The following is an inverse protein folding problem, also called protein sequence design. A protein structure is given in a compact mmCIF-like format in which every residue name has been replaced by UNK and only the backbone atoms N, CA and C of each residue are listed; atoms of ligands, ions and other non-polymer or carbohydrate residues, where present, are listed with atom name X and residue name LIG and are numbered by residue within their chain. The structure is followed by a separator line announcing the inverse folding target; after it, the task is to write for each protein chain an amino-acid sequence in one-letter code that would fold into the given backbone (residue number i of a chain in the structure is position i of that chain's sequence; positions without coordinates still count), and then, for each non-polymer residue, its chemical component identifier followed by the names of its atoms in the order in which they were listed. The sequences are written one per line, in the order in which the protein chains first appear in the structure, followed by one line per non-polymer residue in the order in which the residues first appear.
data_IF_384024132799
#
_entry.id   IF_384024132799
#
_cell.length_a   1.000
_cell.length_b   1.000
_cell.length_c   1.000
_cell.angle_alpha   90.00
_cell.angle_beta   90.00
_cell.angle_gamma   90.00
#
_symmetry.space_group_name_H-M   'P 1'
#
loop_
_entity.id
_entity.type
_entity.pdbx_description
1 polymer ?
#
# COMPACT_ATOMS: atom_id res chain seq x y z
N UNK A 1 14.68 14.98 -7.62
CA UNK A 1 13.88 15.80 -6.37
C UNK A 1 13.58 14.32 -6.34
N UNK A 2 14.00 13.85 -5.28
CA UNK A 2 13.32 12.21 -4.43
C UNK A 2 12.88 12.73 -3.21
N UNK A 3 11.86 12.82 -3.28
CA UNK A 3 10.65 12.87 -1.93
C UNK A 3 9.95 11.65 -1.16
N UNK A 4 11.09 10.99 -0.91
CA UNK A 4 10.95 9.63 -0.07
C UNK A 4 9.82 10.31 1.39
N UNK A 5 8.87 9.47 1.13
CA UNK A 5 7.46 9.37 1.95
C UNK A 5 7.75 8.70 3.11
N UNK A 6 8.55 8.85 3.46
CA UNK A 6 9.09 8.14 4.86
C UNK A 6 10.39 8.36 5.82
N UNK A 7 10.98 9.57 5.78
CA UNK A 7 12.02 10.54 6.34
C UNK A 7 13.48 9.66 5.86
N UNK A 8 14.19 11.13 5.07
CA UNK A 8 16.09 10.81 5.39
C UNK A 8 15.64 12.53 6.14
N UNK A 9 15.74 12.64 6.90
CA UNK A 9 16.15 14.45 7.81
C UNK A 9 17.73 13.59 8.62
N UNK A 10 18.75 14.85 8.45
CA UNK A 10 19.94 14.55 9.16
C UNK A 10 20.11 14.42 10.62
N UNK A 11 20.50 14.14 11.17
CA UNK A 11 20.83 13.70 12.73
C UNK A 11 21.23 15.06 13.53
N UNK A 12 20.09 15.95 13.59
CA UNK A 12 20.84 17.15 14.38
C UNK A 12 18.99 18.19 14.87
N UNK A 13 17.86 17.75 14.90
CA UNK A 13 16.49 18.30 15.77
C UNK A 13 15.67 17.92 16.16
N UNK A 14 15.86 18.05 17.57
CA UNK A 14 15.06 17.55 18.60
C UNK A 14 13.32 18.37 17.91
N UNK A 15 12.55 17.60 17.31
CA UNK A 15 11.09 17.60 16.55
C UNK A 15 10.65 16.56 17.12
N UNK A 16 9.88 16.85 18.40
CA UNK A 16 8.47 16.23 18.92
C UNK A 16 8.31 14.73 17.91
N UNK A 17 8.77 13.53 18.73
CA UNK A 17 8.35 12.37 18.75
C UNK A 17 6.87 12.39 18.29
N UNK A 18 6.23 12.64 16.58
CA UNK A 18 5.55 12.35 15.99
C UNK A 18 5.55 10.93 15.52
N UNK A 19 5.26 9.80 15.94
CA UNK A 19 4.80 8.78 15.70
C UNK A 19 5.62 8.16 14.45
N UNK A 20 6.33 8.07 14.20
CA UNK A 20 6.67 7.13 12.95
C UNK A 20 6.50 6.04 12.80
N UNK A 21 5.28 5.76 12.78
CA UNK A 21 4.79 4.16 12.26
C UNK A 21 5.48 3.94 11.33
N UNK A 22 6.40 2.79 11.83
CA UNK A 22 7.45 1.78 11.12
C UNK A 22 6.22 1.17 10.50
N UNK A 23 7.12 0.45 9.42
CA UNK A 23 6.37 -0.85 8.93
C UNK A 23 5.07 -0.41 8.01
N UNK A 24 4.82 1.08 7.81
CA UNK A 24 3.65 0.94 6.77
C UNK A 24 3.11 0.08 5.98
N UNK A 25 3.80 -0.42 4.93
CA UNK A 25 4.08 -1.35 4.01
C UNK A 25 4.39 -2.04 4.21
N UNK A 26 4.25 -3.43 3.51
CA UNK A 26 5.06 -4.89 2.88
C UNK A 26 5.05 -5.22 1.92
N UNK A 27 6.25 -4.56 1.04
CA UNK A 27 6.40 -4.72 -0.49
C UNK A 27 5.34 -4.30 -0.96
N UNK A 28 5.42 -4.64 -2.38
CA UNK A 28 4.42 -4.04 -3.34
C UNK A 28 4.44 -5.14 -4.61
N UNK A 29 3.19 -4.67 -5.37
CA UNK A 29 2.59 -5.56 -6.72
C UNK A 29 2.52 -4.62 -7.46
N UNK A 30 3.32 -4.97 -8.99
CA UNK A 30 3.11 -4.57 -10.23
C UNK A 30 1.54 -5.14 -10.54
N UNK A 31 0.83 -4.40 -11.11
CA UNK A 31 -0.26 -4.45 -11.64
C UNK A 31 0.00 -4.30 -12.97
N UNK A 32 0.12 -5.56 -14.38
CA UNK A 32 0.22 -5.14 -15.44
C UNK A 32 -0.62 -4.66 -16.39
N UNK A 33 -2.09 -4.49 -16.03
CA UNK A 33 -3.17 -4.48 -16.50
C UNK A 33 -3.40 -2.28 -16.94
N UNK A 34 -2.80 -2.12 -15.69
CA UNK A 34 -2.74 -0.40 -15.29
C UNK A 34 -1.58 -0.03 -15.18
N UNK A 35 -0.60 -0.49 -14.97
CA UNK A 35 0.69 -0.74 -14.37
C UNK A 35 1.03 0.08 -13.62
N UNK A 36 0.37 0.43 -12.39
CA UNK A 36 0.06 1.13 -10.78
C UNK A 36 1.02 -0.20 -10.14
N UNK A 37 1.63 -0.01 -8.85
CA UNK A 37 1.85 -0.90 -7.66
C UNK A 37 0.92 -0.50 -6.55
N UNK A 38 0.46 -1.73 -6.24
CA UNK A 38 -0.26 -1.23 -5.05
C UNK A 38 0.63 -1.84 -3.95
N UNK A 39 0.87 -0.98 -3.08
CA UNK A 39 1.56 -1.80 -1.68
C UNK A 39 0.83 -2.25 -0.24
N UNK A 40 0.95 -2.81 0.11
CA UNK A 40 0.58 -4.12 0.59
C UNK A 40 0.08 -3.45 2.86
N UNK A 41 -0.63 -3.15 2.93
CA UNK A 41 -0.94 -2.44 4.33
C UNK A 41 -0.69 -3.59 5.19
N UNK A 42 0.65 -3.17 6.37
CA UNK A 42 1.14 -3.99 6.98
C UNK A 42 0.79 -2.94 8.58
N UNK A 43 0.95 -1.95 8.62
CA UNK A 43 0.47 -0.47 9.91
C UNK A 43 -0.40 -0.06 9.20
N UNK A 44 0.07 0.31 8.01
CA UNK A 44 -1.34 1.29 7.44
C UNK A 44 -2.42 1.05 7.67
N UNK A 45 -4.04 2.09 7.46
CA UNK A 45 -5.11 1.90 7.44
C UNK A 45 -5.35 1.69 5.94
N UNK A 46 -4.32 2.20 5.14
CA UNK A 46 -5.42 1.57 3.73
C UNK A 46 -4.19 1.55 2.34
N UNK A 47 -4.50 0.79 1.81
CA UNK A 47 -3.67 0.50 0.44
C UNK A 47 -3.21 1.64 -0.36
N UNK A 48 -2.28 1.70 -0.52
CA UNK A 48 -1.06 3.10 -1.52
C UNK A 48 -1.62 2.12 -2.81
N UNK A 49 -1.67 2.86 -3.72
CA UNK A 49 -1.57 2.80 -4.83
C UNK A 49 -0.43 3.69 -5.54
N UNK A 50 0.75 3.40 -6.51
CA UNK A 50 1.23 3.67 -7.07
C UNK A 50 1.08 4.25 -8.49
N UNK A 51 1.19 5.04 -9.61
CA UNK A 51 1.05 5.16 -10.60
C UNK A 51 2.38 5.37 -11.54
N UNK A 52 3.32 4.12 -11.36
CA UNK A 52 4.28 4.24 -12.56
C UNK A 52 4.48 5.13 -13.23
N UNK A 53 3.57 5.93 -14.17
CA UNK A 53 4.37 6.74 -15.87
C UNK A 53 3.84 8.01 -14.79
N UNK A 54 3.54 8.23 -13.58
CA UNK A 54 3.78 9.66 -13.01
C UNK A 54 4.90 9.72 -12.01
N UNK A 55 6.07 10.35 -12.76
CA UNK A 55 7.12 10.54 -11.69
C UNK A 55 7.08 11.55 -10.71
N UNK A 56 5.79 12.19 -10.09
CA UNK A 56 5.47 13.23 -9.31
C UNK A 56 4.87 12.58 -7.79
N UNK A 57 4.61 12.80 -6.81
CA UNK A 57 3.70 12.81 -5.86
C UNK A 57 2.22 12.62 -6.18
N UNK A 58 2.12 13.15 -7.66
CA UNK A 58 0.71 13.10 -8.20
C UNK A 58 -0.11 11.85 -8.39
N UNK A 59 0.88 10.49 -8.59
CA UNK A 59 0.76 9.57 -8.80
C UNK A 59 0.34 8.67 -7.80
N UNK A 60 0.55 9.02 -6.59
CA UNK A 60 0.06 8.48 -5.01
C UNK A 60 -1.27 8.18 -4.27
N UNK A 61 -2.05 7.33 -4.74
CA UNK A 61 -3.35 7.70 -4.13
C UNK A 61 -3.71 6.66 -3.12
N UNK A 62 -4.44 6.76 -1.95
CA UNK A 62 -4.90 5.80 -1.25
C UNK A 62 -6.29 5.58 -1.04
N UNK A 63 -6.46 3.96 -0.52
CA UNK A 63 -7.75 3.67 -0.75
C UNK A 63 -8.37 2.36 0.40
N UNK A 64 -9.54 1.99 0.31
CA UNK A 64 -10.02 1.20 0.94
C UNK A 64 -9.91 1.81 2.63
N UNK A 65 -10.46 0.88 3.34
CA UNK A 65 -10.39 1.22 4.97
C UNK A 65 -10.16 0.08 5.90
N UNK A 66 -9.27 -0.22 6.43
CA UNK A 66 -8.11 -1.23 7.50
C UNK A 66 -8.85 -1.01 8.99
N UNK A 67 -8.88 -1.58 9.30
CA UNK A 67 -8.63 -1.62 10.97
C UNK A 67 -6.91 -1.20 11.73
N UNK A 68 -6.65 -0.35 12.35
CA UNK A 68 -5.67 0.01 13.23
C UNK A 68 -4.28 -0.75 13.75
N UNK A 69 -5.27 -2.66 13.60
CA UNK A 69 -4.12 -3.75 13.43
C UNK A 69 -2.55 -3.58 13.02
N UNK A 70 -2.00 -3.98 13.93
CA UNK A 70 -0.26 -3.80 13.11
C UNK A 70 -0.14 -5.26 12.93
N UNK A 71 0.77 -5.62 11.78
CA UNK A 71 1.28 -6.49 10.89
C UNK A 71 0.08 -7.12 10.55
N UNK A 72 -0.61 -6.73 9.26
CA UNK A 72 -1.81 -7.49 9.29
C UNK A 72 -1.58 -8.22 8.00
N UNK A 73 -0.33 -7.60 7.06
CA UNK A 73 -0.21 -9.01 5.88
C UNK A 73 1.47 -8.74 5.89
N UNK A 74 2.04 -9.91 5.10
CA UNK A 74 3.21 -10.27 5.09
C UNK A 74 3.79 -9.84 3.90
N UNK A 75 2.74 -9.51 2.77
CA UNK A 75 2.82 -9.20 1.78
C UNK A 75 1.74 -9.70 0.41
N UNK A 76 1.73 -9.48 -0.76
CA UNK A 76 0.56 -9.64 -1.84
C UNK A 76 1.50 -10.49 -2.86
N UNK A 77 0.41 -10.92 -3.62
CA UNK A 77 0.63 -11.88 -4.68
C UNK A 77 -0.50 -11.64 -6.03
N UNK A 78 0.08 -11.29 -7.44
CA UNK A 78 -1.09 -11.06 -8.03
C UNK A 78 -1.53 -12.51 -8.61
N UNK A 79 -2.67 -12.66 -9.06
CA UNK A 79 -3.19 -14.28 -9.18
C UNK A 79 -3.40 -13.98 -10.64
N UNK A 80 -3.85 -15.53 -11.54
CA UNK A 80 -4.29 -14.70 -12.48
C UNK A 80 -5.71 -14.34 -13.29
N UNK A 81 -6.26 -14.08 -12.20
CA UNK A 81 -7.73 -13.11 -12.51
C UNK A 81 -7.24 -11.54 -12.49
N UNK A 82 -5.79 -11.36 -12.71
CA UNK A 82 -5.40 -9.92 -12.40
C UNK A 82 -5.62 -9.28 -10.78
N UNK A 83 -6.50 -9.63 -9.64
CA UNK A 83 -6.53 -9.14 -8.67
C UNK A 83 -5.19 -9.35 -7.69
N UNK A 84 -4.86 -8.82 -6.57
CA UNK A 84 -3.87 -8.95 -5.95
C UNK A 84 -4.45 -9.65 -4.45
N UNK A 85 -3.71 -10.64 -3.90
CA UNK A 85 -4.41 -11.26 -3.00
C UNK A 85 -3.13 -11.22 -1.71
N UNK A 86 -3.47 -10.01 -0.59
CA UNK A 86 -2.73 -10.35 0.47
C UNK A 86 -2.83 -11.14 1.41
N UNK A 87 -1.59 -11.81 1.94
CA UNK A 87 -1.41 -12.98 3.04
C UNK A 87 -1.05 -12.40 4.27
N UNK A 88 -2.33 -12.95 4.81
CA UNK A 88 -2.68 -12.66 6.36
C UNK A 88 -0.99 -13.09 7.32
N UNK A 89 -1.00 -12.29 8.29
CA UNK A 89 -0.14 -12.67 9.59
C UNK A 89 -0.96 -12.65 10.89
N UNK A 90 -1.32 -11.51 11.03
CA UNK A 90 -2.18 -11.17 12.04
C UNK A 90 -3.53 -11.07 11.70
N UNK A 91 -4.32 -11.01 10.21
CA UNK A 91 -5.05 -10.44 9.83
C UNK A 91 -6.17 -11.87 9.91
N UNK A 92 -7.43 -11.72 10.06
CA UNK A 92 -8.30 -12.76 9.99
C UNK A 92 -8.77 -13.21 8.77
N UNK A 93 -8.70 -12.48 7.62
CA UNK A 93 -9.14 -12.89 6.32
C UNK A 93 -7.93 -12.77 5.20
N UNK A 94 -7.99 -13.06 4.42
CA UNK A 94 -7.17 -12.72 2.98
C UNK A 94 -7.62 -11.61 2.66
N UNK A 95 -6.75 -10.37 2.50
CA UNK A 95 -7.64 -8.84 1.61
C UNK A 95 -7.02 -9.19 -0.09
N UNK A 96 -8.30 -9.23 -1.01
CA UNK A 96 -7.92 -9.48 -2.16
C UNK A 96 -8.15 -8.11 -2.45
N UNK A 97 -7.00 -6.81 -3.27
CA UNK A 97 -7.15 -6.07 -3.98
C UNK A 97 -7.93 -6.64 -5.20
N UNK A 98 -8.67 -5.35 -6.11
CA UNK A 98 -9.15 -5.85 -7.00
C UNK A 98 -8.78 -4.26 -8.08
N UNK A 99 -7.96 -4.33 -8.89
CA UNK A 99 -7.18 -3.10 -9.37
C UNK A 99 -8.45 -2.58 -10.45
N UNK A 100 -8.27 -1.39 -9.97
CA UNK A 100 -9.34 -0.65 -11.57
C UNK A 100 -8.68 -0.39 -12.62
N UNK A 101 -9.12 -1.03 -13.33
CA UNK A 101 -9.25 -1.19 -14.78
C UNK A 101 -10.15 0.38 -15.42
N UNK A 102 -9.45 1.13 -16.58
CA UNK A 102 -9.73 2.09 -17.35
C UNK A 102 -10.96 2.91 -16.26
N UNK A 103 -12.10 2.83 -16.12
CA UNK A 103 -13.24 3.06 -15.67
C UNK A 103 -14.14 2.64 -14.07
N UNK A 104 -13.22 1.17 -13.97
CA UNK A 104 -13.52 1.41 -12.11
C UNK A 104 -12.29 1.02 -11.34
N UNK A 105 -13.40 1.86 -10.12
CA UNK A 105 -12.10 2.27 -9.22
C UNK A 105 -11.62 0.83 -8.32
N UNK A 106 -10.40 1.62 -7.80
CA UNK A 106 -9.73 0.02 -6.63
C UNK A 106 -10.59 -0.17 -5.79
N UNK A 107 -10.68 -1.43 -5.70
CA UNK A 107 -11.51 -1.79 -4.15
C UNK A 107 -10.59 -3.04 -3.47
N UNK A 108 -10.98 -3.26 -2.17
CA UNK A 108 -10.51 -4.46 -1.24
C UNK A 108 -12.07 -5.44 -1.43
N UNK A 109 -11.66 -6.23 -1.04
CA UNK A 109 -12.44 -7.49 -0.78
C UNK A 109 -11.49 -8.69 0.64
N UNK A 110 -12.62 -8.81 1.06
CA UNK A 110 -11.72 -10.35 2.01
C UNK A 110 -12.62 -11.15 1.96
N UNK A 111 -11.89 -12.23 1.45
CA UNK A 111 -12.45 -14.17 1.54
C UNK A 111 -11.67 -14.48 2.25
#
# INVERSE_FOLDING_TARGET
IITTFGCLQEPNDQVEKAFYEKNKYQGGVLCPSNGCIYAIPCNAQQVLKIDTNLNTSDGMTLFGSLPATKDKYQGGFLGSDGCIYCIPETAERVMKIIPGRFDNEDSIEFI
#
